data_IF_969104036866
#
_entry.id   IF_969104036866
#
_cell.length_a   1.000
_cell.length_b   1.000
_cell.length_c   1.000
_cell.angle_alpha   90.00
_cell.angle_beta   90.00
_cell.angle_gamma   90.00
#
_symmetry.space_group_name_H-M   'P 1'
#
loop_
_entity.id
_entity.type
_entity.pdbx_description
1 polymer ?
#
# COMPACT_ATOMS: atom_id res chain seq x y z
N UNK A 1 -19.07 22.02 -67.00
CA UNK A 1 -19.38 20.95 -66.50
C UNK A 1 -20.65 20.82 -65.34
N UNK A 2 -21.20 20.63 -64.92
CA UNK A 2 -22.86 20.96 -64.34
C UNK A 2 -22.69 19.62 -63.55
N UNK A 3 -22.30 19.97 -62.43
CA UNK A 3 -23.04 18.68 -61.32
C UNK A 3 -24.45 18.80 -60.70
N UNK A 4 -24.59 17.50 -60.91
CA UNK A 4 -26.32 17.70 -60.99
C UNK A 4 -26.68 17.43 -59.64
N UNK A 5 -27.38 18.55 -59.19
CA UNK A 5 -27.96 18.62 -57.72
C UNK A 5 -28.45 17.35 -57.35
N UNK A 6 -28.67 16.32 -57.63
CA UNK A 6 -28.80 14.88 -57.32
C UNK A 6 -27.49 13.91 -56.57
N UNK A 7 -26.56 14.59 -57.27
CA UNK A 7 -24.76 14.12 -56.57
C UNK A 7 -24.79 14.93 -55.34
N UNK A 8 -25.04 16.03 -55.18
CA UNK A 8 -24.61 17.03 -54.37
C UNK A 8 -25.31 16.07 -52.97
N UNK A 9 -26.70 16.13 -53.03
CA UNK A 9 -27.93 15.70 -52.07
C UNK A 9 -27.55 14.06 -51.63
N UNK A 10 -27.02 13.18 -52.71
CA UNK A 10 -26.83 11.89 -52.44
C UNK A 10 -25.43 12.22 -51.70
N UNK A 11 -24.56 12.81 -51.28
CA UNK A 11 -23.43 13.54 -50.95
C UNK A 11 -23.26 13.91 -49.16
N UNK A 12 -24.35 14.59 -49.57
CA UNK A 12 -24.84 15.37 -48.08
C UNK A 12 -25.31 14.31 -47.18
N UNK A 13 -26.09 13.38 -47.89
CA UNK A 13 -26.84 12.05 -46.55
C UNK A 13 -25.92 10.85 -46.80
N UNK A 14 -24.64 11.01 -47.37
CA UNK A 14 -23.92 10.00 -46.44
C UNK A 14 -22.72 10.89 -45.80
N UNK A 15 -22.39 11.64 -45.48
CA UNK A 15 -22.09 12.79 -44.59
C UNK A 15 -22.78 12.56 -43.20
N UNK A 16 -24.42 12.76 -42.95
CA UNK A 16 -25.06 12.77 -42.48
C UNK A 16 -25.17 11.63 -41.50
N UNK A 17 -24.91 10.40 -42.63
CA UNK A 17 -24.96 9.00 -41.75
C UNK A 17 -23.68 8.66 -40.96
N UNK A 18 -22.89 9.45 -42.00
CA UNK A 18 -21.45 8.97 -41.45
C UNK A 18 -20.94 9.58 -40.05
N UNK A 19 -21.49 11.20 -39.70
CA UNK A 19 -21.80 11.65 -38.79
C UNK A 19 -22.40 10.86 -37.29
N UNK A 20 -23.66 10.56 -37.78
CA UNK A 20 -24.89 9.87 -36.94
C UNK A 20 -23.88 8.59 -36.62
N UNK A 21 -23.51 7.86 -37.56
CA UNK A 21 -22.71 6.71 -37.06
C UNK A 21 -21.44 6.67 -36.14
N UNK A 22 -20.54 7.67 -36.19
CA UNK A 22 -19.22 8.14 -35.73
C UNK A 22 -19.96 8.74 -34.23
N UNK A 23 -20.85 9.38 -34.22
CA UNK A 23 -21.75 10.01 -32.64
C UNK A 23 -22.26 8.79 -31.56
N UNK A 24 -22.76 7.99 -32.63
CA UNK A 24 -23.47 7.36 -32.08
C UNK A 24 -22.43 5.82 -31.73
N UNK A 25 -21.53 5.46 -32.41
CA UNK A 25 -20.05 4.91 -31.46
C UNK A 25 -19.46 5.36 -30.42
N UNK A 26 -18.87 6.58 -30.60
CA UNK A 26 -18.24 7.64 -29.40
C UNK A 26 -19.62 7.62 -28.32
N UNK A 27 -20.42 7.96 -28.21
CA UNK A 27 -21.55 7.78 -27.30
C UNK A 27 -21.31 6.59 -26.44
N UNK A 28 -21.57 5.52 -27.12
CA UNK A 28 -21.51 4.03 -26.46
C UNK A 28 -20.26 3.69 -25.87
N UNK A 29 -19.41 3.89 -26.58
CA UNK A 29 -17.72 3.75 -26.43
C UNK A 29 -17.79 4.63 -24.71
N UNK A 30 -17.91 5.73 -25.11
CA UNK A 30 -17.60 6.87 -23.71
C UNK A 30 -18.30 5.98 -22.47
N UNK A 31 -19.78 5.27 -22.83
CA UNK A 31 -20.31 5.13 -21.60
C UNK A 31 -19.80 3.75 -21.28
N UNK A 32 -19.24 2.73 -21.79
CA UNK A 32 -18.77 2.02 -21.86
C UNK A 32 -17.19 2.01 -20.68
N UNK A 33 -16.42 2.84 -21.17
CA UNK A 33 -15.71 3.41 -20.57
C UNK A 33 -15.51 4.07 -19.07
N UNK A 34 -16.84 4.79 -18.94
CA UNK A 34 -17.22 5.23 -17.56
C UNK A 34 -17.50 4.32 -16.80
N UNK A 35 -18.29 2.74 -17.12
CA UNK A 35 -18.15 1.88 -16.37
C UNK A 35 -17.07 0.84 -15.95
N UNK A 36 -16.13 1.05 -16.92
CA UNK A 36 -15.03 0.48 -16.83
C UNK A 36 -14.16 1.14 -15.67
N UNK A 37 -14.25 2.31 -15.32
CA UNK A 37 -13.46 2.96 -15.12
C UNK A 37 -14.00 2.72 -13.05
N UNK A 38 -15.63 3.22 -13.29
CA UNK A 38 -16.08 2.26 -11.80
C UNK A 38 -15.87 1.10 -11.23
N UNK A 39 -15.82 0.48 -12.44
CA UNK A 39 -15.62 -1.21 -11.81
C UNK A 39 -14.13 -0.93 -11.43
N UNK A 40 -13.05 -0.64 -12.02
CA UNK A 40 -11.74 -0.35 -11.30
C UNK A 40 -11.23 0.34 -10.40
N UNK A 41 -12.16 1.09 -9.94
CA UNK A 41 -12.16 2.34 -9.02
C UNK A 41 -12.94 1.35 -7.54
N UNK A 42 -13.70 0.29 -7.90
CA UNK A 42 -14.41 -0.02 -7.14
C UNK A 42 -13.42 -1.29 -6.25
N UNK A 43 -12.63 -2.16 -8.15
CA UNK A 43 -11.60 -3.08 -7.51
C UNK A 43 -10.48 -2.43 -6.83
N UNK A 44 -9.91 -1.11 -6.76
CA UNK A 44 -9.41 0.08 -6.31
C UNK A 44 -9.28 -0.13 -4.75
N UNK A 45 -10.45 0.55 -4.04
CA UNK A 45 -11.06 -0.16 -2.55
C UNK A 45 -11.06 -0.93 -2.13
N UNK A 46 -11.46 -2.22 -3.16
CA UNK A 46 -11.37 -3.74 -2.48
C UNK A 46 -10.34 -3.91 -1.77
N UNK A 47 -9.18 -4.02 -3.01
CA UNK A 47 -7.99 -4.49 -2.91
C UNK A 47 -7.40 -3.46 -2.08
N UNK A 48 -7.05 -2.10 -1.59
CA UNK A 48 -7.11 -1.19 -0.19
C UNK A 48 -7.56 -2.13 0.80
N UNK A 49 -8.61 -2.19 0.88
CA UNK A 49 -9.26 -2.75 2.06
C UNK A 49 -8.57 -4.23 2.51
N UNK A 50 -7.84 -5.05 1.57
CA UNK A 50 -7.69 -6.44 1.68
C UNK A 50 -6.60 -6.27 2.09
N UNK A 51 -5.38 -5.41 1.50
CA UNK A 51 -4.15 -5.19 1.88
C UNK A 51 -3.71 -4.73 3.01
N UNK A 52 -4.88 -3.62 3.75
CA UNK A 52 -5.23 -3.22 4.74
C UNK A 52 -4.93 -4.50 6.11
N UNK A 53 -6.39 -4.84 6.20
CA UNK A 53 -7.23 -5.95 6.46
C UNK A 53 -5.10 -6.41 6.80
N UNK A 54 -4.84 -7.86 5.89
CA UNK A 54 -3.97 -8.11 6.15
C UNK A 54 -2.60 -7.94 6.69
N UNK A 55 -2.45 -6.56 6.35
CA UNK A 55 -1.22 -5.83 7.28
C UNK A 55 -1.65 -5.53 8.98
N UNK A 56 -2.66 -5.13 8.94
CA UNK A 56 -3.58 -5.27 10.36
C UNK A 56 -3.40 -6.78 11.38
N UNK A 57 -3.73 -7.73 10.80
CA UNK A 57 -3.02 -9.05 11.15
C UNK A 57 -2.28 -9.81 11.31
N UNK A 58 -1.29 -8.85 10.29
CA UNK A 58 0.62 -9.05 10.45
C UNK A 58 1.14 -8.12 11.95
N UNK A 59 -0.15 -6.88 12.26
CA UNK A 59 0.77 -5.94 13.34
C UNK A 59 1.75 -7.07 14.69
N UNK A 60 1.21 -7.71 14.83
CA UNK A 60 1.57 -8.54 16.26
C UNK A 60 3.74 -9.56 15.51
N UNK A 61 3.39 -9.71 14.42
CA UNK A 61 4.93 -10.44 14.12
C UNK A 61 5.71 -9.00 13.27
N UNK A 62 5.38 -8.01 12.72
CA UNK A 62 5.96 -6.09 12.89
C UNK A 62 6.40 -6.06 14.54
N UNK A 63 5.86 -6.31 15.47
CA UNK A 63 6.02 -5.59 16.54
C UNK A 63 6.89 -7.00 17.28
N UNK A 64 7.13 -8.21 17.02
CA UNK A 64 7.94 -9.35 17.47
C UNK A 64 8.81 -8.88 16.80
N UNK A 65 9.34 -8.95 15.38
CA UNK A 65 10.22 -8.25 15.14
C UNK A 65 10.92 -7.03 14.98
N UNK A 66 10.58 -6.32 16.01
CA UNK A 66 11.01 -4.73 16.62
C UNK A 66 12.22 -5.28 17.32
N UNK A 67 13.64 -5.21 16.90
CA UNK A 67 15.12 -5.27 17.96
C UNK A 67 15.56 -3.95 18.27
N UNK A 68 15.09 -3.30 19.74
CA UNK A 68 15.66 -2.36 19.73
C UNK A 68 16.28 -2.60 21.47
N UNK A 69 16.76 -1.37 21.66
CA UNK A 69 18.11 -1.60 23.09
C UNK A 69 17.23 -0.91 24.13
N UNK A 70 17.03 -2.21 25.13
CA UNK A 70 15.89 -2.30 25.97
C UNK A 70 16.26 -1.80 27.26
N UNK A 71 16.03 -0.47 28.19
CA UNK A 71 16.05 -0.25 29.55
C UNK A 71 15.03 -0.24 30.00
N UNK A 72 14.74 -0.53 31.38
CA UNK A 72 13.84 -0.58 32.33
C UNK A 72 13.99 1.20 33.23
N UNK A 73 14.77 2.07 32.87
CA UNK A 73 14.35 3.27 33.43
C UNK A 73 13.50 3.76 32.84
N UNK A 74 12.60 4.55 33.31
CA UNK A 74 11.18 5.54 32.71
C UNK A 74 11.35 6.40 32.18
N UNK A 75 12.47 7.26 31.75
CA UNK A 75 12.71 7.81 30.44
C UNK A 75 13.32 7.14 29.27
N UNK A 76 13.82 6.05 29.76
CA UNK A 76 14.06 5.28 28.27
C UNK A 76 12.72 3.88 27.73
N UNK A 77 11.79 4.08 28.47
CA UNK A 77 10.67 3.44 28.39
C UNK A 77 9.41 4.49 27.34
N UNK A 78 9.88 5.49 27.35
CA UNK A 78 9.35 6.12 26.73
C UNK A 78 9.94 6.76 25.04
N UNK A 79 11.15 6.14 25.26
CA UNK A 79 11.61 6.85 24.14
C UNK A 79 11.62 4.93 23.36
N UNK A 80 11.21 3.90 23.73
CA UNK A 80 10.90 2.73 23.41
C UNK A 80 10.05 2.72 23.00
N UNK A 81 8.96 3.43 23.45
CA UNK A 81 7.50 2.69 23.23
C UNK A 81 7.55 3.98 21.80
N UNK A 82 8.31 5.32 21.54
CA UNK A 82 8.25 5.96 20.95
C UNK A 82 8.89 5.50 19.36
N UNK A 83 9.38 4.77 19.37
CA UNK A 83 10.75 4.21 18.25
C UNK A 83 10.34 2.56 18.13
N UNK A 84 9.51 2.21 18.91
CA UNK A 84 8.38 1.02 18.71
C UNK A 84 7.25 1.35 17.50
N UNK A 85 6.32 2.52 18.20
CA UNK A 85 5.34 3.28 17.42
C UNK A 85 5.51 3.75 15.60
N UNK A 86 6.98 4.56 15.92
CA UNK A 86 7.53 4.39 14.38
C UNK A 86 8.08 3.25 13.45
N UNK A 87 8.77 2.54 14.11
CA UNK A 87 8.85 1.47 13.26
C UNK A 87 7.69 0.64 12.90
N UNK A 88 6.66 0.39 13.69
CA UNK A 88 5.08 -0.22 13.15
C UNK A 88 4.65 1.00 11.92
N UNK A 89 4.85 2.08 12.14
CA UNK A 89 4.50 3.08 10.98
C UNK A 89 4.85 3.31 9.75
N UNK A 90 6.11 2.81 10.14
CA UNK A 90 7.12 2.71 8.94
C UNK A 90 6.93 1.66 8.24
N UNK A 91 6.69 0.26 8.64
CA UNK A 91 6.68 -0.78 8.63
C UNK A 91 5.43 -1.50 7.49
N UNK A 92 4.25 -0.71 8.01
CA UNK A 92 2.95 -0.99 7.68
C UNK A 92 2.91 -0.29 6.50
N UNK A 93 3.47 1.09 6.51
CA UNK A 93 3.21 2.20 5.56
C UNK A 93 4.39 1.16 4.31
N UNK A 94 5.12 0.86 4.59
CA UNK A 94 6.23 0.56 3.37
C UNK A 94 5.39 -0.82 2.51
N UNK A 95 5.05 -1.87 3.78
CA UNK A 95 4.59 -2.88 3.45
C UNK A 95 3.07 -3.21 2.39
N UNK A 96 2.09 -1.86 2.73
CA UNK A 96 1.13 -1.70 2.08
C UNK A 96 1.35 -1.12 0.86
N UNK A 97 2.41 0.21 0.62
CA UNK A 97 2.52 0.95 0.11
C UNK A 97 3.09 -0.03 -1.44
N UNK A 98 4.15 -0.89 -1.44
CA UNK A 98 4.52 -2.12 -2.47
C UNK A 98 3.37 -2.94 -2.44
N UNK A 99 2.82 -3.61 -1.74
CA UNK A 99 1.91 -4.63 -2.26
C UNK A 99 0.59 -4.00 -3.02
N UNK A 100 0.14 -2.73 -2.68
CA UNK A 100 -1.23 -2.08 -3.44
C UNK A 100 -0.12 -1.60 -4.67
N UNK A 101 0.66 -1.00 -4.96
CA UNK A 101 1.82 -0.55 -5.76
C UNK A 101 1.68 -2.18 -6.88
N UNK A 102 2.04 -2.82 -6.24
CA UNK A 102 2.42 -4.10 -7.51
C UNK A 102 0.29 -4.53 -7.61
N UNK A 103 -0.53 -4.60 -7.05
CA UNK A 103 -1.61 -5.55 -7.12
C UNK A 103 -2.53 -4.31 -7.89
N UNK A 104 -1.81 -2.94 -8.06
CA UNK A 104 -3.13 -2.16 -8.91
C UNK A 104 -2.83 -1.36 -10.52
N UNK A 105 -0.85 -2.25 -10.53
CA UNK A 105 -0.23 -2.20 -11.90
C UNK A 105 -0.81 -2.11 -13.13
N UNK A 106 -1.05 -3.61 -12.63
CA UNK A 106 -1.74 -4.06 -14.20
C UNK A 106 -2.91 -3.93 -14.48
N UNK A 107 -3.72 -3.76 -14.03
CA UNK A 107 -5.40 -3.58 -13.80
C UNK A 107 -5.53 -2.35 -14.58
N UNK A 108 -4.37 -0.90 -14.02
CA UNK A 108 -4.59 0.13 -14.32
C UNK A 108 -3.87 0.70 -15.66
N UNK A 109 -3.02 -0.40 -15.70
CA UNK A 109 -2.22 0.28 -16.74
C UNK A 109 -3.13 -0.21 -18.66
N UNK A 110 -4.04 -1.47 -18.02
CA UNK A 110 -4.85 -2.14 -19.11
C UNK A 110 -5.61 -1.03 -19.06
N UNK A 111 -6.35 -0.18 -18.28
CA UNK A 111 -7.86 0.29 -18.62
C UNK A 111 -6.68 1.68 -19.80
N UNK A 112 -5.93 2.17 -18.72
CA UNK A 112 -4.56 3.00 -19.26
C UNK A 112 -4.53 3.10 -20.80
N UNK A 113 -4.19 2.09 -21.37
CA UNK A 113 -3.74 1.23 -22.65
C UNK A 113 -5.16 1.19 -23.63
N UNK A 114 -6.24 0.75 -23.28
CA UNK A 114 -7.43 0.60 -23.29
C UNK A 114 -8.05 1.60 -23.86
N UNK A 115 -7.98 2.28 -23.29
CA UNK A 115 -8.73 4.37 -23.46
C UNK A 115 -7.62 5.14 -24.13
N UNK A 116 -6.28 5.16 -24.67
CA UNK A 116 -5.30 5.58 -25.29
C UNK A 116 -5.76 4.40 -26.54
N UNK A 117 -5.41 3.52 -26.86
CA UNK A 117 -6.16 2.94 -28.25
C UNK A 117 -7.46 3.38 -29.05
N UNK A 118 -8.43 3.37 -28.20
CA UNK A 118 -9.65 4.20 -28.34
C UNK A 118 -9.77 5.28 -28.53
N UNK A 119 -9.07 6.47 -28.09
CA UNK A 119 -8.65 7.87 -28.31
C UNK A 119 -7.86 7.69 -29.66
N UNK A 120 -6.93 6.75 -29.87
CA UNK A 120 -5.85 6.61 -31.28
C UNK A 120 -7.22 6.39 -32.58
N UNK A 121 -7.85 5.23 -32.49
CA UNK A 121 -8.68 4.85 -33.18
C UNK A 121 -10.02 5.93 -33.56
N UNK A 122 -10.45 6.45 -32.67
CA UNK A 122 -11.10 7.51 -32.74
C UNK A 122 -10.37 8.72 -33.08
N UNK A 123 -9.41 9.43 -33.32
CA UNK A 123 -8.94 10.87 -34.14
C UNK A 123 -8.48 10.24 -35.37
N UNK A 124 -7.70 9.29 -35.18
CA UNK A 124 -7.04 8.64 -36.64
C UNK A 124 -8.23 8.24 -37.87
N UNK A 125 -9.00 8.60 -37.96
CA UNK A 125 -10.14 8.66 -39.21
C UNK A 125 -10.27 10.19 -40.05
N UNK A 126 -9.18 10.71 -39.41
CA UNK A 126 -8.85 11.79 -40.02
C UNK A 126 -7.70 12.08 -40.75
N UNK A 127 -7.50 12.23 -41.99
CA UNK A 127 -5.84 12.10 -42.26
C UNK A 127 -4.94 13.06 -41.82
N UNK A 128 -4.93 13.66 -40.81
CA UNK A 128 -4.34 14.79 -40.79
C UNK A 128 -3.37 14.10 -39.15
N UNK A 129 -2.00 14.40 -39.31
CA UNK A 129 -0.61 13.98 -38.55
C UNK A 129 -1.46 14.74 -36.84
N UNK A 130 -2.15 14.60 -36.23
CA UNK A 130 -2.52 14.91 -35.04
C UNK A 130 -1.38 14.49 -34.43
N UNK A 131 -0.20 14.73 -33.46
CA UNK A 131 0.83 14.66 -32.96
C UNK A 131 0.10 14.64 -31.55
N UNK A 132 -0.43 12.81 -30.83
CA UNK A 132 -0.68 12.95 -29.87
C UNK A 132 0.99 12.87 -28.70
N UNK A 133 0.52 14.39 -27.62
CA UNK A 133 1.71 14.59 -26.97
C UNK A 133 1.16 13.10 -25.80
N UNK A 134 2.14 12.18 -25.77
CA UNK A 134 2.60 10.86 -25.38
C UNK A 134 2.70 11.43 -23.64
N UNK A 135 1.35 12.04 -23.12
CA UNK A 135 0.96 11.63 -21.48
C UNK A 135 1.39 10.40 -21.60
N UNK A 136 2.79 9.75 -20.98
CA UNK A 136 2.88 8.53 -20.03
C UNK A 136 2.13 9.11 -18.81
N UNK A 137 0.88 8.48 -18.46
CA UNK A 137 0.35 8.54 -17.82
C UNK A 137 1.10 7.77 -16.58
N UNK A 138 1.63 8.36 -15.74
CA UNK A 138 2.61 7.80 -14.66
C UNK A 138 2.34 6.63 -13.94
N UNK A 139 2.63 5.69 -15.00
CA UNK A 139 2.63 4.09 -14.43
C UNK A 139 2.13 3.52 -12.82
N UNK A 140 2.96 4.60 -12.23
CA UNK A 140 3.09 5.04 -10.92
C UNK A 140 1.61 5.85 -10.40
N UNK A 141 0.65 5.43 -9.82
CA UNK A 141 0.08 6.69 -9.25
C UNK A 141 0.70 6.83 -8.27
N UNK A 142 0.88 8.17 -7.84
CA UNK A 142 1.38 8.46 -6.87
C UNK A 142 0.46 8.14 -4.88
N UNK A 143 0.16 7.14 -4.80
CA UNK A 143 -1.04 6.85 -3.65
C UNK A 143 -0.55 7.29 -2.65
N UNK A 144 0.98 7.42 -2.61
CA UNK A 144 1.58 8.06 -1.73
C UNK A 144 1.31 9.79 -0.95
N UNK A 145 0.26 9.84 -1.79
CA UNK A 145 0.07 11.86 -1.63
C UNK A 145 -1.34 11.53 -0.67
N UNK A 146 -1.62 10.82 -0.14
CA UNK A 146 -2.89 10.55 1.24
C UNK A 146 -2.89 9.37 2.20
N UNK A 147 -2.06 8.57 2.08
CA UNK A 147 -1.71 7.49 2.81
C UNK A 147 -1.40 8.11 4.21
N UNK A 148 -2.21 8.31 5.55
CA UNK A 148 -1.99 8.71 6.60
C UNK A 148 -2.32 7.42 8.00
N UNK A 149 -1.00 7.34 8.24
CA UNK A 149 -0.74 5.55 9.17
C UNK A 149 -0.91 6.11 10.31
N UNK A 150 0.02 7.48 10.79
CA UNK A 150 -0.01 8.09 11.89
C UNK A 150 -1.80 8.21 12.57
N UNK A 151 -2.51 8.33 11.50
CA UNK A 151 -3.88 8.39 11.58
C UNK A 151 -4.52 6.92 12.68
N UNK A 152 -4.19 6.18 12.15
CA UNK A 152 -4.34 4.42 12.59
C UNK A 152 -3.79 4.46 13.57
N UNK A 153 -2.47 4.86 13.81
CA UNK A 153 -1.93 4.06 15.40
C UNK A 153 -1.61 5.35 16.35
N UNK A 154 -3.03 6.46 16.26
CA UNK A 154 -2.38 7.67 16.93
C UNK A 154 -3.07 6.94 18.19
N UNK A 155 -4.16 5.97 18.42
CA UNK A 155 -4.96 5.36 19.53
C UNK A 155 -3.95 3.86 20.24
N UNK A 156 -2.81 3.81 19.41
CA UNK A 156 -1.89 2.69 19.80
C UNK A 156 -1.58 2.78 21.13
N UNK A 157 -1.75 2.11 22.07
CA UNK A 157 -1.75 1.81 23.71
C UNK A 157 -0.83 1.15 23.52
N UNK A 158 0.96 0.65 23.82
CA UNK A 158 1.91 -0.02 24.23
C UNK A 158 1.28 -0.18 25.85
N UNK A 159 0.50 -1.00 26.14
CA UNK A 159 0.80 -1.51 27.60
C UNK A 159 2.18 -2.97 28.12
N UNK A 160 3.14 -2.55 27.79
CA UNK A 160 4.31 -2.73 28.59
C UNK A 160 4.30 -3.13 29.83
N UNK A 161 3.80 -4.35 30.27
CA UNK A 161 4.02 -5.03 31.64
C UNK A 161 4.73 -5.30 31.37
N UNK A 162 5.47 -5.78 32.31
CA UNK A 162 6.87 -6.41 33.16
C UNK A 162 6.58 -7.66 34.26
N UNK A 163 7.22 -9.03 33.84
CA UNK A 163 6.87 -10.18 34.49
C UNK A 163 8.03 -10.33 34.84
N UNK A 164 8.86 -9.68 36.33
CA UNK A 164 10.12 -10.25 36.58
C UNK A 164 9.84 -11.76 37.37
N UNK A 165 10.69 -12.90 36.52
CA UNK A 165 11.04 -14.01 37.41
C UNK A 165 11.90 -14.02 37.82
N UNK A 166 12.43 -14.12 39.36
CA UNK A 166 13.25 -14.39 40.10
C UNK A 166 13.58 -16.09 39.81
N UNK A 167 14.75 -16.58 39.09
CA UNK A 167 15.02 -18.04 39.47
C UNK A 167 15.46 -18.64 41.02
N UNK A 168 14.80 -19.08 41.67
CA UNK A 168 14.71 -19.29 42.81
C UNK A 168 16.26 -20.18 42.99
N UNK A 169 16.46 -21.20 41.98
CA UNK A 169 17.72 -21.91 41.65
C UNK A 169 18.60 -20.64 42.22
N UNK A 170 18.52 -19.65 41.66
CA UNK A 170 19.99 -18.83 41.91
C UNK A 170 19.76 -18.19 42.43
N UNK A 171 19.15 -17.93 43.77
CA UNK A 171 18.74 -17.73 45.06
C UNK A 171 19.62 -18.63 46.06
N UNK A 172 18.94 -20.00 45.80
CA UNK A 172 19.92 -21.06 46.64
C UNK A 172 21.61 -21.29 46.18
N UNK A 173 21.70 -21.18 44.62
CA UNK A 173 23.24 -21.29 44.32
C UNK A 173 23.79 -20.10 45.01
N UNK A 174 23.26 -18.87 45.27
CA UNK A 174 24.08 -17.71 46.02
C UNK A 174 24.34 -17.91 47.45
N UNK A 175 22.84 -18.93 48.19
CA UNK A 175 22.94 -18.75 49.41
C UNK A 175 23.99 -20.32 49.86
N UNK A 176 23.70 -21.54 48.87
CA UNK A 176 24.99 -22.32 48.82
C UNK A 176 26.29 -22.29 48.71
N UNK A 177 26.33 -21.57 48.04
CA UNK A 177 27.96 -20.30 47.74
C UNK A 177 28.43 -19.66 48.71
N UNK A 178 27.58 -19.35 49.28
CA UNK A 178 27.99 -18.37 50.84
C UNK A 178 28.19 -19.48 52.01
N UNK A 179 27.52 -20.38 52.26
CA UNK A 179 27.46 -21.63 53.44
C UNK A 179 28.49 -22.40 53.15
N UNK A 180 29.34 -22.64 51.64
CA UNK A 180 30.22 -23.48 51.32
C UNK A 180 31.55 -22.88 49.86
N UNK A 181 32.25 -21.99 51.17
CA UNK A 181 33.21 -21.01 50.17
C UNK A 181 34.49 -21.69 49.76
N UNK A 182 34.57 -22.51 49.63
CA UNK A 182 35.90 -23.60 49.59
C UNK A 182 35.36 -24.26 48.19
N UNK A 183 34.76 -23.83 47.03
CA UNK A 183 34.57 -24.50 45.63
C UNK A 183 35.06 -23.61 45.30
N UNK A 184 36.05 -23.67 44.06
CA UNK A 184 36.78 -22.68 43.70
C UNK A 184 35.18 -22.04 42.41
N UNK A 185 35.40 -21.03 42.28
CA UNK A 185 34.89 -19.57 41.63
C UNK A 185 33.90 -19.80 40.44
N UNK A 186 33.09 -20.08 40.15
CA UNK A 186 32.54 -20.36 38.91
C UNK A 186 31.42 -19.70 38.40
N UNK A 187 30.86 -18.66 39.47
CA UNK A 187 29.39 -17.73 40.17
C UNK A 187 29.64 -16.42 40.43
N UNK A 188 30.44 -15.81 39.27
CA UNK A 188 29.88 -14.82 38.62
C UNK A 188 29.75 -14.37 37.51
N UNK A 189 28.46 -15.06 36.93
CA UNK A 189 27.76 -14.66 36.18
C UNK A 189 26.33 -13.60 36.57
N UNK A 190 26.42 -12.25 36.14
CA UNK A 190 25.48 -11.31 36.80
C UNK A 190 24.04 -12.21 36.69
N UNK A 191 23.48 -11.81 37.38
CA UNK A 191 21.84 -12.05 37.57
C UNK A 191 21.40 -11.16 36.21
N UNK A 192 21.37 -12.64 35.45
CA UNK A 192 20.69 -12.02 34.39
C UNK A 192 18.88 -11.61 34.36
N UNK A 193 18.79 -10.73 34.60
CA UNK A 193 17.03 -10.80 34.24
C UNK A 193 16.66 -10.73 33.08
N UNK A 194 15.85 -11.91 32.53
CA UNK A 194 15.58 -12.74 31.75
C UNK A 194 13.88 -11.49 31.64
N UNK A 195 14.03 -10.39 30.65
CA UNK A 195 12.70 -10.20 30.46
C UNK A 195 12.33 -10.35 29.08
N UNK A 196 10.79 -11.17 29.11
CA UNK A 196 10.26 -12.28 28.26
C UNK A 196 9.52 -10.79 27.65
N UNK A 197 9.64 -10.24 26.66
CA UNK A 197 8.59 -10.02 25.90
C UNK A 197 7.51 -10.83 25.54
N UNK A 198 6.31 -10.39 26.71
CA UNK A 198 5.16 -11.69 26.02
C UNK A 198 4.20 -10.94 25.17
#
# INVERSE_FOLDING_TARGET
MKIKKTDLESSVDILIHHKKTISNKTNLTTRNFYNEIISVSKMIQHKIYIVLRDEISRFNDIVRSFEYPFSSEPAFIEIYKKELLNYIEDKIEKNFLHRISSELSSPILELQNKIQDFALHTVKDGKDGVYFVEHKASIYIEWYHHFDISSLCSDFNADISFKFFFNPMSLIKCFYSMLYPTLPNSCVSPVLFHCYKS
#
